data_IF_696102567223
#
_entry.id   IF_696102567223
#
_cell.length_a   1.000
_cell.length_b   1.000
_cell.length_c   1.000
_cell.angle_alpha   90.00
_cell.angle_beta   90.00
_cell.angle_gamma   90.00
#
_symmetry.space_group_name_H-M   'P 1'
#
loop_
_entity.id
_entity.type
_entity.pdbx_description
1 polymer ?
#
# COMPACT_ATOMS: atom_id res chain seq x y z
N UNK A 1 -23.23 -2.85 4.23
CA UNK A 1 -22.40 -2.43 3.00
C UNK A 1 -20.98 -2.00 3.29
N UNK A 2 -20.77 -0.45 3.89
CA UNK A 2 -19.28 0.10 3.95
C UNK A 2 -18.28 -0.73 4.27
N UNK A 3 -18.68 -1.51 5.72
CA UNK A 3 -18.05 -1.94 6.62
C UNK A 3 -17.19 -3.44 5.89
N UNK A 4 -18.55 -4.10 5.16
CA UNK A 4 -18.08 -4.91 4.48
C UNK A 4 -17.16 -5.13 3.74
N UNK A 5 -17.21 -3.63 2.33
CA UNK A 5 -16.22 -3.39 1.74
C UNK A 5 -14.80 -2.79 1.86
N UNK A 6 -14.76 -2.06 3.29
CA UNK A 6 -13.78 -2.13 3.76
C UNK A 6 -12.94 -3.75 3.95
N UNK A 7 -13.35 -3.73 5.13
CA UNK A 7 -12.94 -5.56 5.09
C UNK A 7 -13.02 -6.40 3.98
N UNK A 8 -13.32 -6.20 2.75
CA UNK A 8 -12.84 -7.15 2.02
C UNK A 8 -11.58 -6.03 1.27
N UNK A 9 -11.76 -5.15 0.87
CA UNK A 9 -9.98 -4.53 0.61
C UNK A 9 -9.43 -4.88 1.50
N UNK A 10 -9.19 -4.92 2.88
CA UNK A 10 -7.92 -5.35 3.51
C UNK A 10 -7.67 -6.98 3.12
N UNK A 11 -8.74 -7.61 2.97
CA UNK A 11 -8.53 -8.90 2.47
C UNK A 11 -7.49 -9.00 1.55
N UNK A 12 -7.92 -8.25 -0.01
CA UNK A 12 -7.50 -8.47 -0.87
C UNK A 12 -5.91 -7.86 -1.33
N UNK A 13 -5.72 -6.60 0.12
CA UNK A 13 -4.40 -5.97 0.17
C UNK A 13 -3.63 -7.26 0.84
N UNK A 14 -4.25 -7.67 1.48
CA UNK A 14 -3.34 -8.80 2.75
C UNK A 14 -3.08 -9.84 1.94
N UNK A 15 -4.29 -10.57 0.75
CA UNK A 15 -3.66 -11.51 0.31
C UNK A 15 -2.73 -11.27 -1.48
N UNK A 16 -2.94 -10.27 -2.08
CA UNK A 16 -2.31 -9.78 -3.20
C UNK A 16 -0.94 -10.00 -2.26
N UNK A 17 -0.68 -8.93 -1.17
CA UNK A 17 0.67 -8.73 -1.06
C UNK A 17 1.53 -9.96 -0.48
N UNK A 18 1.07 -11.29 0.06
CA UNK A 18 0.89 -12.08 0.20
C UNK A 18 1.63 -12.88 -1.08
N UNK A 19 0.64 -13.31 -1.95
CA UNK A 19 0.72 -13.96 -3.55
C UNK A 19 2.02 -13.50 -3.66
N UNK A 20 1.93 -12.21 -4.26
CA UNK A 20 3.27 -11.52 -4.71
C UNK A 20 4.36 -12.01 -4.37
N UNK A 21 4.39 -11.41 -2.87
CA UNK A 21 5.67 -12.08 -1.93
C UNK A 21 5.92 -13.84 -2.24
N UNK A 22 5.16 -14.70 -2.27
CA UNK A 22 5.37 -15.84 -2.80
C UNK A 22 6.09 -16.27 -4.28
N UNK A 23 5.19 -15.52 -4.91
CA UNK A 23 5.75 -15.90 -6.57
C UNK A 23 7.14 -14.90 -6.48
N UNK A 24 7.90 -13.99 -6.11
CA UNK A 24 8.96 -13.30 -5.85
C UNK A 24 9.85 -13.91 -5.60
N UNK A 25 9.49 -14.54 -4.36
CA UNK A 25 10.65 -15.48 -3.45
C UNK A 25 11.19 -16.50 -4.38
N UNK A 26 10.18 -17.39 -4.65
CA UNK A 26 9.97 -18.58 -5.39
C UNK A 26 10.94 -18.08 -6.38
N UNK A 27 11.01 -17.23 -7.75
CA UNK A 27 11.24 -16.79 -8.86
C UNK A 27 12.94 -16.38 -8.86
N UNK A 28 13.21 -15.52 -7.15
CA UNK A 28 14.64 -15.40 -6.74
C UNK A 28 15.35 -16.37 -6.23
N UNK A 29 14.95 -17.08 -5.29
CA UNK A 29 15.44 -18.63 -5.64
C UNK A 29 15.96 -19.39 -6.77
N UNK A 30 14.63 -19.50 -7.37
CA UNK A 30 15.26 -20.43 -8.95
C UNK A 30 16.54 -19.47 -9.98
N UNK A 31 16.48 -18.41 -9.71
CA UNK A 31 17.27 -17.79 -10.43
C UNK A 31 18.68 -18.56 -9.59
N UNK A 32 19.05 -18.59 -8.48
CA UNK A 32 20.34 -18.54 -7.90
C UNK A 32 20.93 -19.72 -8.69
N UNK A 33 19.91 -21.00 -9.44
CA UNK A 33 20.16 -22.43 -9.70
C UNK A 33 19.39 -22.62 -11.80
N UNK A 34 19.71 -21.23 -12.35
CA UNK A 34 18.86 -20.84 -13.29
C UNK A 34 19.19 -22.29 -14.33
N UNK A 35 20.55 -22.83 -14.38
CA UNK A 35 20.69 -24.18 -15.51
C UNK A 35 19.50 -25.28 -15.25
N UNK A 36 19.26 -25.24 -14.11
CA UNK A 36 18.29 -26.87 -13.23
C UNK A 36 17.61 -26.55 -13.93
N UNK A 37 16.53 -25.59 -14.18
CA UNK A 37 15.17 -25.04 -14.38
C UNK A 37 14.97 -25.67 -15.88
N UNK A 38 16.32 -25.74 -17.04
CA UNK A 38 15.59 -25.79 -17.99
C UNK A 38 15.02 -25.17 -19.41
N UNK A 39 14.02 -25.42 -19.79
CA UNK A 39 12.35 -24.99 -20.57
C UNK A 39 11.86 -23.89 -20.28
N UNK A 40 12.03 -24.25 -18.91
CA UNK A 40 10.65 -23.76 -17.71
C UNK A 40 11.78 -22.70 -17.27
N UNK A 41 13.00 -22.27 -17.36
CA UNK A 41 13.92 -20.92 -16.67
C UNK A 41 12.96 -19.75 -17.01
N UNK A 42 12.53 -19.44 -17.75
CA UNK A 42 11.82 -17.99 -18.09
C UNK A 42 10.49 -17.96 -17.76
N UNK A 43 9.41 -19.23 -17.94
CA UNK A 43 8.43 -19.26 -16.75
C UNK A 43 8.44 -19.16 -15.44
N UNK A 44 9.60 -19.63 -14.31
CA UNK A 44 9.37 -19.89 -13.60
C UNK A 44 10.40 -18.48 -12.93
N UNK A 45 11.09 -17.92 -13.78
CA UNK A 45 11.79 -16.67 -13.10
C UNK A 45 11.11 -15.36 -13.84
N UNK A 46 11.30 -15.09 -15.11
CA UNK A 46 10.33 -13.62 -15.26
C UNK A 46 8.93 -13.58 -15.32
N UNK A 47 8.58 -15.07 -15.47
CA UNK A 47 6.99 -14.95 -14.93
C UNK A 47 6.61 -14.70 -13.57
N UNK A 48 6.89 -15.67 -12.76
CA UNK A 48 7.11 -15.61 -11.06
C UNK A 48 7.64 -13.77 -10.78
N UNK A 49 8.15 -13.36 -11.46
CA UNK A 49 8.75 -11.40 -11.52
C UNK A 49 7.19 -10.95 -11.79
N UNK A 50 6.53 -11.45 -12.58
CA UNK A 50 5.80 -10.94 -13.72
C UNK A 50 4.55 -10.46 -12.20
N UNK A 51 4.49 -12.12 -12.32
CA UNK A 51 3.25 -12.18 -11.38
C UNK A 51 3.38 -11.72 -9.97
N UNK A 52 4.24 -11.70 -9.45
CA UNK A 52 4.62 -10.94 -8.45
C UNK A 52 4.54 -9.01 -8.34
N UNK A 53 4.88 -8.35 -9.00
CA UNK A 53 5.11 -7.38 -9.88
C UNK A 53 3.10 -6.99 -9.62
N UNK A 54 2.86 -8.06 -10.35
CA UNK A 54 1.24 -7.96 -10.37
C UNK A 54 0.23 -7.46 -9.24
N UNK A 55 0.54 -8.57 -8.56
CA UNK A 55 0.10 -8.44 -7.22
C UNK A 55 0.52 -7.49 -6.28
N UNK A 56 1.77 -6.99 -6.29
CA UNK A 56 2.05 -5.54 -5.44
C UNK A 56 1.41 -4.63 -5.91
N UNK A 57 1.54 -4.20 -7.49
CA UNK A 57 0.73 -3.18 -7.50
C UNK A 57 -1.06 -3.14 -6.99
N UNK A 58 -1.13 -4.53 -7.26
CA UNK A 58 -2.90 -4.09 -6.80
C UNK A 58 -3.12 -4.05 -5.64
N UNK A 59 -2.24 -4.69 -4.88
CA UNK A 59 -2.33 -4.44 -3.35
C UNK A 59 -2.08 -3.03 -3.01
N UNK A 60 -0.82 -2.23 -3.45
CA UNK A 60 -0.65 -1.11 -3.25
C UNK A 60 -2.04 -0.08 -3.47
N UNK A 61 -2.22 -0.23 -4.89
CA UNK A 61 -3.30 0.25 -5.74
C UNK A 61 -4.36 0.25 -4.29
N UNK A 62 -4.65 -0.43 -4.06
CA UNK A 62 -6.10 -0.93 -2.68
C UNK A 62 -5.43 -0.05 -1.64
N UNK A 63 -4.29 -0.41 -0.82
CA UNK A 63 -4.21 0.47 0.21
C UNK A 63 -4.10 2.34 -0.17
N UNK A 64 -4.20 2.67 -1.06
CA UNK A 64 -4.10 4.15 -1.93
C UNK A 64 -5.64 4.05 -1.69
N UNK A 65 -6.66 3.37 -2.42
CA UNK A 65 -7.53 3.52 -2.36
C UNK A 65 -8.67 3.11 -1.21
N UNK A 66 -7.99 2.40 -0.26
CA UNK A 66 -8.89 2.16 0.91
C UNK A 66 -8.84 3.66 1.91
N UNK A 67 -7.56 4.14 2.37
CA UNK A 67 -7.16 5.37 2.66
C UNK A 67 -8.22 6.60 2.19
N UNK A 68 -8.24 6.46 0.99
CA UNK A 68 -8.74 7.64 -0.16
C UNK A 68 -10.75 7.41 0.37
N UNK A 69 -11.38 6.37 0.11
CA UNK A 69 -12.11 6.05 0.72
C UNK A 69 -12.63 5.68 2.02
N UNK A 70 -12.28 6.41 3.29
CA UNK A 70 -12.27 5.45 3.95
C UNK A 70 -13.26 6.77 4.50
N UNK A 71 -14.44 6.20 5.05
CA UNK A 71 -16.10 7.26 5.21
C UNK A 71 -16.10 7.12 6.62
N UNK A 72 -16.44 8.33 7.31
CA UNK A 72 -16.79 8.56 8.56
C UNK A 72 -18.55 7.95 8.78
N UNK A 73 -18.63 6.57 9.16
CA UNK A 73 -20.27 6.07 9.33
C UNK A 73 -20.92 6.38 10.00
N UNK A 74 -19.87 7.33 11.31
CA UNK A 74 -20.61 8.47 12.59
C UNK A 74 -21.23 9.46 12.16
N UNK A 75 -21.20 9.89 10.90
CA UNK A 75 -21.20 11.58 10.38
C UNK A 75 -22.49 11.60 9.71
N UNK A 76 -22.73 10.10 9.06
CA UNK A 76 -24.12 9.80 8.34
C UNK A 76 -25.24 9.76 9.84
N UNK A 77 -24.85 9.11 10.64
CA UNK A 77 -25.92 8.89 11.62
C UNK A 77 -26.61 10.33 12.15
N UNK A 78 -25.55 11.17 12.95
CA UNK A 78 -25.67 12.90 12.88
C UNK A 78 -26.86 13.39 12.49
N UNK A 79 -26.44 13.50 11.02
CA UNK A 79 -27.16 14.52 10.45
C UNK A 79 -28.66 14.30 10.31
N UNK A 80 -29.36 12.78 10.34
CA UNK A 80 -30.34 12.26 10.10
C UNK A 80 -31.27 12.82 11.45
N UNK A 81 -30.47 12.90 12.57
CA UNK A 81 -31.44 13.19 13.89
C UNK A 81 -31.94 14.52 13.91
N UNK A 82 -30.96 15.49 13.27
CA UNK A 82 -31.23 17.32 13.08
C UNK A 82 -32.67 17.73 12.20
N UNK A 83 -32.94 16.77 11.44
CA UNK A 83 -34.29 16.97 10.68
C UNK A 83 -35.70 16.87 11.18
N UNK A 84 -35.70 16.49 12.57
CA UNK A 84 -37.29 16.06 12.81
C UNK A 84 -37.37 16.71 14.66
N UNK A 85 -37.08 17.82 14.40
CA UNK A 85 -38.22 18.51 15.55
C UNK A 85 -38.87 19.41 15.50
N UNK A 86 -40.06 18.97 14.58
CA UNK A 86 -41.61 20.13 14.55
C UNK A 86 -42.01 20.47 15.37
N UNK A 87 -41.96 21.30 16.54
CA UNK A 87 -42.35 21.96 17.85
C UNK A 87 -41.18 22.74 18.04
N UNK A 88 -41.33 23.95 17.56
CA UNK A 88 -41.30 25.05 18.68
C UNK A 88 -41.59 26.52 17.90
N UNK A 89 -42.90 26.91 17.49
CA UNK A 89 -43.09 28.23 17.01
C UNK A 89 -42.90 28.71 18.71
N UNK A 90 -41.94 29.66 18.49
CA UNK A 90 -42.44 30.81 19.77
C UNK A 90 -41.73 32.57 18.88
N UNK A 91 -42.83 33.42 19.03
CA UNK A 91 -43.19 34.53 18.42
C UNK A 91 -41.85 35.61 19.50
N UNK A 92 -40.89 36.05 18.18
CA UNK A 92 -40.14 37.34 18.80
C UNK A 92 -39.31 37.94 17.77
N UNK A 93 -39.47 39.30 17.40
CA UNK A 93 -38.67 39.94 16.66
C UNK A 93 -37.49 40.23 16.74
N UNK A 94 -36.38 40.02 16.22
CA UNK A 94 -35.16 40.77 16.01
C UNK A 94 -34.84 39.87 14.55
N UNK A 95 -35.49 40.53 13.12
CA UNK A 95 -35.12 40.29 11.70
C UNK A 95 -34.12 41.18 11.43
N UNK A 96 -32.33 41.65 11.61
CA UNK A 96 -31.80 42.51 11.05
C UNK A 96 -30.33 41.90 10.58
N UNK A 97 -29.84 41.22 11.19
CA UNK A 97 -27.97 40.77 11.36
C UNK A 97 -27.69 39.36 11.21
N UNK A 98 -28.42 38.50 10.60
CA UNK A 98 -27.85 36.96 10.39
C UNK A 98 -28.57 36.64 9.11
N UNK A 99 -27.45 37.21 7.83
CA UNK A 99 -28.13 37.12 6.25
C UNK A 99 -26.34 36.85 5.58
N UNK A 100 -25.57 37.08 6.14
CA UNK A 100 -23.72 37.53 5.60
C UNK A 100 -23.07 35.88 5.33
N UNK A 101 -23.37 35.27 6.04
CA UNK A 101 -21.88 33.88 6.54
C UNK A 101 -22.80 32.50 6.09
N UNK A 102 -23.41 32.30 5.68
CA UNK A 102 -24.37 30.93 5.41
C UNK A 102 -24.36 30.15 3.99
N UNK A 103 -23.88 30.29 3.35
CA UNK A 103 -23.76 30.64 1.72
C UNK A 103 -22.59 29.31 1.20
N UNK A 104 -21.56 29.21 1.80
CA UNK A 104 -20.49 28.24 0.69
C UNK A 104 -20.46 26.89 1.47
N UNK A 105 -20.79 26.57 2.79
CA UNK A 105 -20.67 24.95 3.23
C UNK A 105 -22.16 24.24 3.11
N UNK A 106 -22.79 24.85 2.18
CA UNK A 106 -24.31 23.95 1.55
C UNK A 106 -23.90 22.89 0.47
N UNK A 107 -22.98 23.83 -0.32
CA UNK A 107 -22.25 23.33 -2.00
C UNK A 107 -21.66 22.03 -1.53
N UNK A 108 -20.73 21.62 -1.02
CA UNK A 108 -19.92 20.65 -0.08
C UNK A 108 -20.76 19.71 0.14
N UNK A 109 -22.24 19.72 0.17
CA UNK A 109 -23.24 18.31 1.50
C UNK A 109 -23.48 17.47 0.12
N UNK A 110 -23.59 17.83 -1.36
CA UNK A 110 -24.57 17.32 -2.32
C UNK A 110 -23.00 17.18 -3.39
N UNK A 111 -22.41 16.92 -2.98
CA UNK A 111 -21.00 15.67 -3.61
C UNK A 111 -21.18 14.75 -2.99
N UNK A 112 -22.26 13.65 -2.78
CA UNK A 112 -22.55 12.48 -2.21
C UNK A 112 -21.29 11.27 -2.44
N UNK A 113 -20.68 11.44 -1.65
CA UNK A 113 -19.10 11.13 -1.95
C UNK A 113 -18.65 9.58 -2.95
N UNK A 114 -19.10 10.39 -4.04
CA UNK A 114 -18.43 9.54 -5.53
C UNK A 114 -17.06 9.10 -4.98
N UNK A 115 -17.05 7.42 -5.61
CA UNK A 115 -15.89 6.33 -5.27
C UNK A 115 -14.76 7.28 -5.93
N UNK A 116 -13.71 7.11 -5.22
CA UNK A 116 -11.97 7.67 -5.68
C UNK A 116 -11.53 6.80 -6.18
N UNK A 117 -11.01 6.71 -7.41
CA UNK A 117 -10.11 5.71 -8.20
C UNK A 117 -8.75 6.41 -8.05
N UNK A 118 -8.74 7.86 -8.38
CA UNK A 118 -7.07 8.01 -8.20
C UNK A 118 -6.39 7.98 -7.08
N UNK A 119 -5.01 7.44 -7.43
CA UNK A 119 -4.63 7.09 -6.15
C UNK A 119 -4.25 8.25 -5.09
N UNK A 120 -3.40 9.37 -5.91
CA UNK A 120 -2.81 10.59 -5.47
C UNK A 120 -4.13 11.61 -5.15
N UNK A 121 -5.03 11.38 -4.84
CA UNK A 121 -6.06 12.24 -3.83
C UNK A 121 -5.62 12.26 -2.11
N UNK A 122 -4.67 13.24 -2.21
CA UNK A 122 -3.78 13.02 -0.97
C UNK A 122 -4.80 14.05 -0.03
N UNK A 123 -5.00 15.17 -0.57
CA UNK A 123 -5.93 15.73 0.46
C UNK A 123 -7.01 15.40 1.10
N UNK A 124 -7.38 14.44 -0.07
CA UNK A 124 -8.86 13.66 0.53
C UNK A 124 -9.08 12.87 1.54
N UNK A 125 -7.66 11.96 1.43
CA UNK A 125 -7.18 10.79 1.84
C UNK A 125 -6.53 11.32 3.56
N UNK A 126 -6.17 12.41 3.92
CA UNK A 126 -5.57 12.90 4.95
C UNK A 126 -6.50 13.54 5.54
N UNK A 127 -7.72 13.87 4.84
CA UNK A 127 -9.30 14.68 5.57
C UNK A 127 -9.91 13.84 6.34
N UNK A 128 -9.80 12.69 5.68
CA UNK A 128 -10.62 11.32 5.92
C UNK A 128 -9.65 10.82 6.94
N UNK A 129 -8.44 10.21 6.97
CA UNK A 129 -7.42 9.52 8.25
C UNK A 129 -7.46 11.11 9.54
N UNK A 130 -7.34 12.41 9.31
CA UNK A 130 -7.74 13.63 10.16
C UNK A 130 -9.29 13.36 11.24
N UNK A 131 -9.91 13.01 10.38
CA UNK A 131 -11.57 12.94 10.87
C UNK A 131 -11.42 11.50 11.62
N UNK A 132 -10.90 10.44 11.01
CA UNK A 132 -10.97 9.36 12.19
C UNK A 132 -9.86 9.37 13.16
N UNK A 133 -9.32 10.26 13.45
CA UNK A 133 -8.36 10.43 14.28
C UNK A 133 -6.86 9.98 14.35
N UNK A 134 -6.96 9.43 12.89
CA UNK A 134 -5.66 8.33 12.48
C UNK A 134 -4.38 9.62 11.96
N UNK A 135 -3.23 8.97 11.63
CA UNK A 135 -2.37 9.75 11.66
C UNK A 135 -1.87 10.21 9.91
N UNK A 136 -1.22 10.99 9.43
CA UNK A 136 -1.03 10.85 7.85
C UNK A 136 -0.15 9.72 7.49
N UNK A 137 0.18 8.43 8.24
CA UNK A 137 1.48 7.82 7.73
C UNK A 137 0.76 6.47 7.02
N UNK A 138 -0.48 6.26 7.34
CA UNK A 138 -1.11 5.03 6.42
C UNK A 138 -1.38 5.17 5.11
N UNK A 139 -1.58 6.74 4.98
CA UNK A 139 -1.40 7.10 3.34
C UNK A 139 -0.31 7.19 2.66
N UNK A 140 0.88 7.79 3.51
CA UNK A 140 2.13 7.98 3.31
C UNK A 140 2.66 6.96 2.99
N UNK A 141 2.73 5.94 3.56
CA UNK A 141 3.26 4.44 3.71
C UNK A 141 2.63 3.54 2.32
N UNK A 142 1.32 3.54 2.11
CA UNK A 142 0.17 3.04 0.49
C UNK A 142 0.86 4.29 -0.74
N UNK A 143 1.29 5.20 -0.80
CA UNK A 143 1.57 6.03 -1.75
C UNK A 143 2.97 5.53 -2.15
N UNK A 144 3.83 5.26 -0.86
CA UNK A 144 5.42 5.05 -0.85
C UNK A 144 5.35 3.68 -1.66
N UNK A 145 5.04 2.95 -1.15
CA UNK A 145 5.17 1.47 -1.74
C UNK A 145 4.21 1.36 -3.42
N UNK A 146 3.37 2.36 -3.66
CA UNK A 146 2.40 1.77 -4.95
C UNK A 146 3.52 3.02 -5.83
N UNK A 147 4.57 3.85 -5.69
CA UNK A 147 5.42 4.88 -6.23
C UNK A 147 6.60 3.24 -6.36
N UNK A 148 7.11 2.43 -5.27
CA UNK A 148 7.60 1.86 -5.21
C UNK A 148 7.55 0.91 -6.05
N UNK A 149 6.30 -0.05 -6.49
CA UNK A 149 5.88 -0.78 -7.79
C UNK A 149 5.92 -0.30 -8.28
N UNK A 150 5.67 0.62 -9.01
CA UNK A 150 5.30 1.13 -10.25
C UNK A 150 7.01 1.42 -11.08
N UNK A 151 7.78 1.83 -10.16
CA UNK A 151 9.07 1.74 -9.74
C UNK A 151 9.62 0.35 -10.90
N UNK A 152 9.35 -0.35 -9.93
CA UNK A 152 10.01 -2.08 -10.09
C UNK A 152 9.45 -2.99 -11.52
N UNK A 153 7.99 -1.89 -11.43
CA UNK A 153 7.47 -1.93 -13.46
C UNK A 153 8.46 -1.43 -14.69
N UNK A 154 8.92 -0.74 -14.43
CA UNK A 154 10.03 0.16 -15.29
C UNK A 154 11.07 -1.07 -15.18
N UNK A 155 11.66 -1.87 -14.58
CA UNK A 155 12.85 -2.65 -14.47
C UNK A 155 11.93 -3.85 -15.08
N UNK A 156 11.33 -4.22 -15.66
CA UNK A 156 10.65 -5.43 -16.68
C UNK A 156 10.08 -5.04 -18.24
N UNK A 157 10.97 -3.62 -18.55
CA UNK A 157 10.74 -3.41 -19.90
C UNK A 157 11.90 -3.82 -20.82
N UNK A 158 12.69 -3.96 -20.33
CA UNK A 158 13.77 -4.95 -20.53
C UNK A 158 13.34 -6.31 -21.45
N UNK A 159 12.64 -6.91 -20.84
CA UNK A 159 12.06 -8.25 -21.27
C UNK A 159 11.11 -8.26 -21.79
N UNK A 160 10.51 -6.89 -22.28
CA UNK A 160 9.18 -6.83 -23.55
C UNK A 160 9.94 -5.94 -24.27
N UNK A 161 11.21 -5.23 -24.32
CA UNK A 161 11.42 -4.42 -25.32
C UNK A 161 12.93 -4.70 -26.14
N UNK A 162 13.35 -5.07 -26.99
CA UNK A 162 14.62 -5.18 -27.64
C UNK A 162 15.38 -3.88 -27.89
N UNK A 163 16.81 -4.13 -26.83
CA UNK A 163 17.19 -2.87 -26.58
C UNK A 163 18.89 -3.48 -26.05
N UNK A 164 20.17 -2.59 -26.23
CA UNK A 164 21.35 -3.02 -25.86
C UNK A 164 21.60 -3.79 -24.47
N UNK A 165 22.35 -4.92 -24.19
CA UNK A 165 22.31 -5.58 -23.24
C UNK A 165 22.93 -4.33 -22.00
N UNK A 166 23.82 -3.38 -22.21
CA UNK A 166 24.24 -2.50 -21.47
C UNK A 166 23.13 -1.20 -20.50
N UNK A 167 22.47 -1.21 -21.74
CA UNK A 167 21.24 -0.36 -21.32
C UNK A 167 19.97 -1.12 -20.70
N UNK A 168 19.54 -2.01 -20.71
CA UNK A 168 19.24 -3.27 -20.60
C UNK A 168 19.34 -3.26 -19.00
N UNK A 169 20.43 -3.77 -18.68
CA UNK A 169 21.11 -3.81 -17.23
C UNK A 169 20.92 -2.84 -16.76
N UNK A 170 20.88 -1.65 -16.48
CA UNK A 170 21.37 -0.29 -16.19
C UNK A 170 20.05 0.03 -15.98
N UNK A 171 18.96 -0.15 -16.67
CA UNK A 171 17.17 0.17 -16.15
C UNK A 171 16.85 -0.67 -15.08
N UNK A 172 17.42 -2.22 -15.25
CA UNK A 172 16.61 -2.78 -14.54
C UNK A 172 17.62 -2.38 -13.10
N UNK A 173 18.81 -2.51 -12.96
CA UNK A 173 19.76 -2.54 -11.92
C UNK A 173 19.33 -1.00 -11.35
N UNK A 174 19.04 0.38 -11.95
CA UNK A 174 18.47 1.75 -11.36
C UNK A 174 17.18 1.68 -10.47
N UNK A 175 16.08 0.50 -11.71
CA UNK A 175 14.36 0.13 -11.01
C UNK A 175 14.66 -0.31 -10.20
N UNK A 176 14.83 -1.15 -10.00
CA UNK A 176 15.16 -2.74 -8.70
C UNK A 176 15.49 -1.55 -7.36
N UNK A 177 17.07 -0.64 -7.56
CA UNK A 177 17.16 -0.03 -6.45
C UNK A 177 16.14 1.14 -5.76
N UNK A 178 16.00 1.61 -6.82
CA UNK A 178 14.83 2.77 -6.36
C UNK A 178 13.63 2.10 -5.65
N UNK A 179 12.75 1.20 -6.34
CA UNK A 179 11.86 0.41 -5.85
C UNK A 179 12.08 -0.22 -4.80
N UNK A 180 13.20 -0.63 -4.36
CA UNK A 180 13.73 -1.09 -3.44
C UNK A 180 13.89 0.03 -1.84
N UNK A 181 14.50 1.10 -2.33
CA UNK A 181 14.65 2.35 -1.52
C UNK A 181 13.05 2.65 -0.88
N UNK A 182 12.04 2.35 -2.19
CA UNK A 182 10.48 3.09 -1.45
C UNK A 182 9.91 2.14 -0.68
N UNK A 183 9.95 0.81 -1.27
CA UNK A 183 9.50 -0.42 -0.09
C UNK A 183 10.12 -0.23 1.37
N UNK A 184 11.30 0.31 1.19
CA UNK A 184 12.11 0.17 2.53
C UNK A 184 11.43 1.47 3.33
N UNK A 185 11.32 2.68 2.51
CA UNK A 185 10.99 3.80 3.19
C UNK A 185 9.62 3.99 3.44
N UNK A 186 8.65 3.01 2.48
CA UNK A 186 7.29 2.60 3.26
C UNK A 186 7.58 1.60 4.26
N UNK A 187 8.05 0.44 4.87
CA UNK A 187 8.28 -0.09 5.73
C UNK A 187 8.62 1.41 7.00
N UNK A 188 9.77 1.89 6.88
CA UNK A 188 9.51 2.95 7.76
C UNK A 188 8.43 3.53 8.10
N UNK A 189 7.63 3.71 7.41
CA UNK A 189 6.58 4.68 7.15
C UNK A 189 5.18 3.95 8.28
N UNK A 190 5.52 2.95 7.95
CA UNK A 190 4.58 2.07 8.64
C UNK A 190 5.03 1.51 10.14
N UNK A 191 6.03 1.52 10.36
CA UNK A 191 6.90 1.40 11.92
C UNK A 191 6.31 2.69 12.51
N UNK A 192 6.53 3.71 12.14
CA UNK A 192 6.10 4.48 12.68
C UNK A 192 4.63 5.13 13.46
N UNK A 193 3.63 4.93 11.91
CA UNK A 193 2.31 4.23 12.73
C UNK A 193 2.03 3.65 13.64
N UNK A 194 2.58 2.43 13.69
CA UNK A 194 2.64 1.17 14.53
C UNK A 194 3.01 1.45 15.35
N UNK A 195 3.97 2.63 16.06
CA UNK A 195 4.71 3.29 17.15
C UNK A 195 5.62 1.82 17.34
N UNK A 196 6.48 1.56 16.24
CA UNK A 196 7.49 0.20 16.40
C UNK A 196 8.75 0.71 17.34
N UNK A 197 9.16 2.16 16.87
CA UNK A 197 10.57 2.87 17.63
C UNK A 197 10.21 3.04 18.58
N UNK A 198 8.92 3.26 19.60
CA UNK A 198 9.03 3.92 20.64
C UNK A 198 8.41 3.01 21.70
N UNK A 199 6.76 2.01 21.76
CA UNK A 199 6.78 1.07 22.27
C UNK A 199 6.85 -0.70 21.90
N UNK A 200 7.10 -1.22 22.63
CA UNK A 200 7.57 -2.56 22.37
C UNK A 200 5.69 -3.70 22.99
N UNK A 201 5.01 -3.00 22.54
CA UNK A 201 3.97 -3.55 21.82
C UNK A 201 3.82 -4.36 20.98
N UNK A 202 4.11 -5.58 20.98
CA UNK A 202 3.95 -6.80 19.86
C UNK A 202 2.47 -7.29 19.32
N UNK A 203 1.67 -5.95 18.92
CA UNK A 203 0.37 -6.40 18.03
C UNK A 203 1.27 -6.80 16.70
N UNK A 204 -0.01 -7.19 16.17
CA UNK A 204 -0.01 -8.28 14.89
C UNK A 204 0.84 -7.10 14.24
N UNK A 205 0.32 -5.70 14.13
CA UNK A 205 0.44 -4.26 12.93
C UNK A 205 1.86 -4.43 13.37
N UNK A 206 2.26 -4.26 14.74
CA UNK A 206 3.27 -4.16 15.19
C UNK A 206 4.44 -5.15 14.33
N UNK A 207 4.36 -6.58 14.63
CA UNK A 207 4.91 -7.66 13.82
C UNK A 207 5.15 -7.58 11.74
N UNK A 208 3.78 -6.90 11.88
CA UNK A 208 3.78 -6.99 10.25
C UNK A 208 4.67 -6.27 9.81
N UNK A 209 4.18 -4.71 10.23
CA UNK A 209 4.91 -3.27 10.29
C UNK A 209 6.60 -3.69 10.29
N UNK A 210 7.15 -4.00 10.96
CA UNK A 210 9.03 -4.88 11.35
C UNK A 210 8.82 -5.53 10.04
N UNK A 211 8.29 -6.94 9.78
CA UNK A 211 8.99 -7.31 9.04
C UNK A 211 8.71 -7.12 7.77
N UNK A 212 7.55 -6.27 7.29
CA UNK A 212 7.63 -5.72 5.92
C UNK A 212 9.12 -4.50 5.65
N UNK A 213 9.84 -4.22 6.89
CA UNK A 213 10.83 -3.21 6.69
C UNK A 213 11.64 -3.86 6.92
N UNK A 214 12.15 -5.09 7.12
CA UNK A 214 13.02 -6.09 7.53
C UNK A 214 13.14 -6.63 5.68
N UNK A 215 12.02 -6.67 5.48
CA UNK A 215 12.21 -7.50 3.89
C UNK A 215 12.55 -6.45 3.12
N UNK A 216 11.60 -5.28 3.25
CA UNK A 216 12.37 -4.11 2.21
C UNK A 216 13.83 -3.76 2.35
N UNK A 217 14.36 -3.79 3.35
CA UNK A 217 15.95 -4.24 3.44
C UNK A 217 16.55 -4.84 2.92
N UNK A 218 16.22 -6.09 2.76
CA UNK A 218 16.67 -7.34 1.74
C UNK A 218 16.34 -7.29 1.01
N UNK A 219 15.67 -6.27 0.31
CA UNK A 219 15.22 -6.30 -1.30
C UNK A 219 16.47 -5.47 -1.49
N UNK A 220 16.23 -3.77 -0.11
CA UNK A 220 17.86 -2.91 -0.86
C UNK A 220 19.14 -3.72 -0.78
N UNK A 221 19.36 -4.47 0.13
CA UNK A 221 20.59 -5.47 -0.17
C UNK A 221 21.00 -5.88 -1.57
N UNK A 222 19.67 -6.82 -1.70
CA UNK A 222 19.84 -7.56 -3.38
C UNK A 222 19.84 -6.59 -4.29
N UNK A 223 19.32 -5.49 -4.62
CA UNK A 223 19.22 -4.55 -5.22
C UNK A 223 21.19 -3.54 -5.57
N UNK A 224 21.12 -3.56 -4.14
CA UNK A 224 22.28 -2.72 -4.30
C UNK A 224 23.80 -3.58 -4.63
N UNK A 225 23.51 -5.77 -4.12
CA UNK A 225 24.63 -6.35 -4.71
C UNK A 225 24.35 -6.78 -6.29
N UNK A 226 23.30 -6.38 -6.89
CA UNK A 226 23.24 -6.52 -8.50
C UNK A 226 23.98 -5.47 -9.19
N UNK A 227 24.83 -4.38 -8.74
CA UNK A 227 25.30 -3.60 -9.36
C UNK A 227 26.89 -4.49 -9.76
N UNK A 228 27.00 -5.66 -8.90
CA UNK A 228 27.87 -6.41 -9.31
C UNK A 228 27.74 -7.99 -9.64
N UNK A 229 28.71 -7.77 -10.97
CA UNK A 229 27.69 -9.28 -11.81
C UNK A 229 28.08 -10.40 -11.38
N UNK A 230 28.99 -10.23 -10.39
CA UNK A 230 29.80 -11.53 -9.71
C UNK A 230 29.31 -11.97 -8.24
N UNK A 231 28.44 -10.96 -8.10
CA UNK A 231 27.43 -11.46 -6.73
C UNK A 231 25.73 -11.95 -7.35
N UNK A 232 25.42 -11.69 -8.25
CA UNK A 232 24.26 -12.73 -8.94
C UNK A 232 23.92 -13.47 -7.55
N UNK A 233 24.65 -14.34 -7.52
CA UNK A 233 23.99 -15.80 -6.66
C UNK A 233 23.34 -14.93 -5.35
N UNK A 234 23.90 -14.00 -4.58
CA UNK A 234 23.82 -13.31 -3.62
C UNK A 234 22.85 -11.93 -3.88
N UNK A 235 23.06 -11.43 -4.69
CA UNK A 235 21.76 -10.67 -4.81
C UNK A 235 20.41 -11.68 -5.29
N UNK A 236 20.29 -12.75 -6.16
CA UNK A 236 18.81 -12.83 -5.94
C UNK A 236 18.54 -14.05 -4.83
N UNK A 237 19.65 -14.56 -3.59
CA UNK A 237 19.18 -15.05 -2.49
C UNK A 237 18.88 -14.07 -1.91
N UNK A 238 19.50 -13.01 -1.48
CA UNK A 238 19.13 -11.50 -1.12
C UNK A 238 17.59 -11.45 -1.12
N UNK A 239 16.79 -11.14 -2.42
CA UNK A 239 15.79 -10.92 -2.41
C UNK A 239 14.96 -12.13 -2.23
N UNK A 240 15.41 -12.94 -2.65
CA UNK A 240 14.38 -14.32 -2.44
C UNK A 240 14.03 -14.88 -0.25
N UNK A 241 14.82 -13.75 0.25
CA UNK A 241 15.08 -13.88 2.03
C UNK A 241 14.05 -12.83 1.83
N UNK A 242 14.07 -11.31 1.70
CA UNK A 242 13.45 -10.48 1.80
C UNK A 242 12.05 -10.71 1.23
N UNK A 243 11.62 -11.32 0.78
CA UNK A 243 10.22 -11.87 0.05
C UNK A 243 9.78 -12.79 0.43
N UNK A 244 10.49 -13.51 1.23
CA UNK A 244 9.99 -14.35 2.70
C UNK A 244 9.64 -14.02 3.36
N UNK A 245 10.31 -12.78 4.15
CA UNK A 245 9.86 -11.86 5.23
C UNK A 245 8.47 -11.44 4.86
N UNK A 246 8.52 -10.69 3.52
CA UNK A 246 6.92 -9.70 3.29
C UNK A 246 6.21 -11.12 3.05
N UNK A 247 6.59 -12.07 2.80
CA UNK A 247 4.79 -12.87 2.75
C UNK A 247 4.83 -13.25 4.37
N UNK A 248 6.00 -13.46 4.92
CA UNK A 248 5.44 -13.37 6.60
C UNK A 248 4.88 -12.51 7.14
N UNK A 249 4.83 -11.04 6.90
CA UNK A 249 4.54 -10.09 7.32
C UNK A 249 3.33 -10.04 7.30
N UNK A 250 2.70 -10.68 5.56
CA UNK A 250 1.30 -10.23 5.23
C UNK A 250 0.36 -11.30 5.91
N UNK A 251 1.03 -12.63 6.21
CA UNK A 251 0.42 -13.56 6.75
C UNK A 251 -0.27 -13.41 8.24
N UNK A 252 0.76 -12.37 9.14
CA UNK A 252 0.34 -11.63 9.69
C UNK A 252 -0.77 -10.68 9.59
N UNK A 253 -0.58 -9.56 8.51
CA UNK A 253 -2.18 -8.96 7.84
C UNK A 253 -3.21 -9.60 7.53
N UNK A 254 -3.46 -11.07 7.24
CA UNK A 254 -4.44 -11.60 7.21
C UNK A 254 -4.99 -12.43 8.53
N UNK A 255 -4.01 -12.70 9.34
CA UNK A 255 -4.68 -13.14 10.80
C UNK A 255 -5.12 -11.62 11.63
N UNK A 256 -4.64 -10.24 11.16
CA UNK A 256 -5.57 -9.04 11.65
C UNK A 256 -6.85 -9.22 11.18
N UNK A 257 -7.08 -9.72 10.11
CA UNK A 257 -8.56 -9.24 8.69
C UNK A 257 -9.40 -10.14 9.94
N UNK A 258 -8.62 -11.49 10.00
CA UNK A 258 -9.77 -12.54 10.53
C UNK A 258 -10.27 -12.45 11.86
N UNK A 259 -9.09 -11.48 12.79
CA UNK A 259 -9.25 -11.18 14.08
C UNK A 259 -10.28 -9.58 14.08
N UNK A 260 -10.58 -8.97 13.20
CA UNK A 260 -11.39 -7.71 12.75
C UNK A 260 -10.32 -6.67 13.93
N UNK A 261 -9.24 -6.78 13.54
CA UNK A 261 -8.02 -5.76 14.24
C UNK A 261 -7.60 -4.49 13.48
N UNK A 262 -7.85 -3.96 12.19
CA UNK A 262 -8.02 -3.12 11.11
C UNK A 262 -8.73 -1.73 11.47
#
# INVERSE_FOLDING_TARGET
EEWQWKRTLSYWIAVTFFSGSLFFSFSSFLMCWPETLGCLEELMTTGGYVAGKVNFFICTYLMCLETINLTNAAHLKGHKNRRQSPTDIDSGDDAASIASSASSDSLDSLDGQRFKWWPFHIRTALRNLDTLGAGPWPYVASAIYFVGVLTFGVGLVPDFVSMPKQVAHWIGTIAFLFGSIFFTVGGFAECIENKVFFTFNLSTGYIGAALNTIGGIGFLVGAILGFWPELGFQSCFAYGVGSLIFASGSAAMIIMWKDEQF
#
